data_IF_906333039700
#
_entry.id   IF_906333039700
#
_cell.length_a   1.000
_cell.length_b   1.000
_cell.length_c   1.000
_cell.angle_alpha   90.00
_cell.angle_beta   90.00
_cell.angle_gamma   90.00
#
_symmetry.space_group_name_H-M   'P 1'
#
loop_
_entity.id
_entity.type
_entity.pdbx_description
1 polymer ?
#
# COMPACT_ATOMS: atom_id res chain seq x y z
N UNK A 1 -12.76 15.32 6.20
CA UNK A 1 -12.05 15.11 5.39
C UNK A 1 -12.88 14.74 4.22
N UNK A 2 -13.37 15.74 3.07
CA UNK A 2 -14.22 14.90 2.11
C UNK A 2 -14.21 13.82 0.71
N UNK A 3 -14.42 12.62 1.89
CA UNK A 3 -14.17 11.43 0.71
C UNK A 3 -15.32 10.65 0.38
N UNK A 4 -16.42 11.42 1.14
CA UNK A 4 -17.70 10.67 0.52
C UNK A 4 -17.95 10.13 -0.97
N UNK A 5 -18.51 9.31 -1.27
CA UNK A 5 -19.08 9.01 -2.63
C UNK A 5 -17.43 8.84 -3.65
N UNK A 6 -16.52 8.90 -2.98
CA UNK A 6 -15.13 8.57 -3.81
C UNK A 6 -14.93 6.99 -4.26
N UNK A 7 -14.70 6.96 -5.37
CA UNK A 7 -14.54 5.51 -5.69
C UNK A 7 -13.04 5.09 -5.84
N UNK A 8 -12.68 4.41 -4.88
CA UNK A 8 -11.50 3.85 -4.54
C UNK A 8 -10.85 2.26 -4.27
N UNK A 9 -10.19 2.15 -4.98
CA UNK A 9 -9.08 0.78 -5.14
C UNK A 9 -7.64 0.54 -4.34
N UNK A 10 -8.48 -0.55 -3.53
CA UNK A 10 -7.21 -0.64 -2.46
C UNK A 10 -6.70 -2.10 -3.20
N UNK A 11 -5.33 -2.43 -3.50
CA UNK A 11 -4.75 -3.44 -3.63
C UNK A 11 -4.41 -4.45 -2.31
N UNK A 12 -4.40 -5.21 -2.03
CA UNK A 12 -3.95 -6.21 -0.35
C UNK A 12 -4.78 -5.61 0.27
N UNK A 13 -6.36 -5.58 0.20
CA UNK A 13 -6.66 -5.13 1.50
C UNK A 13 -7.45 -6.03 2.25
N UNK A 14 -7.08 -7.19 2.31
CA UNK A 14 -7.69 -8.16 2.93
C UNK A 14 -6.74 -8.59 4.30
N UNK A 15 -5.53 -7.91 4.94
CA UNK A 15 -5.23 -7.94 5.86
C UNK A 15 -4.46 -6.82 6.17
N UNK A 16 -3.98 -6.49 7.56
CA UNK A 16 -2.96 -5.57 7.81
C UNK A 16 -3.19 -3.95 7.45
N UNK A 17 -1.95 -3.34 6.97
CA UNK A 17 -2.45 -2.05 6.69
C UNK A 17 -3.36 -1.72 5.37
N UNK A 18 -3.54 -2.65 4.72
CA UNK A 18 -3.90 -2.46 3.56
C UNK A 18 -5.80 -2.66 3.73
N UNK A 19 -6.33 -3.50 4.79
CA UNK A 19 -7.44 -3.66 5.11
C UNK A 19 -8.25 -2.43 5.84
N UNK A 20 -6.97 -2.21 7.27
CA UNK A 20 -7.59 -0.96 7.68
C UNK A 20 -7.53 0.65 6.51
N UNK A 21 -6.86 0.65 5.88
CA UNK A 21 -6.90 1.88 4.46
C UNK A 21 -7.94 1.76 4.45
N UNK A 22 -8.80 0.15 3.85
CA UNK A 22 -10.12 0.12 3.24
C UNK A 22 -10.94 0.40 4.46
N UNK A 23 -11.09 -0.26 5.48
CA UNK A 23 -11.91 0.32 6.36
C UNK A 23 -11.87 1.76 6.67
N UNK A 24 -10.71 2.40 6.60
CA UNK A 24 -11.07 4.06 6.99
C UNK A 24 -11.35 4.69 5.74
N UNK A 25 -11.41 4.18 4.31
CA UNK A 25 -12.25 4.93 3.40
C UNK A 25 -13.72 4.69 3.43
N UNK A 26 -14.29 3.47 3.78
CA UNK A 26 -15.67 3.44 3.93
C UNK A 26 -16.26 3.73 5.05
N UNK A 27 -15.81 4.26 6.03
CA UNK A 27 -16.12 4.84 7.13
C UNK A 27 -16.13 6.26 6.73
N UNK A 28 -15.35 6.91 5.80
CA UNK A 28 -15.20 8.36 5.73
C UNK A 28 -16.33 8.23 4.47
N UNK A 29 -17.18 7.24 4.11
CA UNK A 29 -18.79 6.97 2.92
C UNK A 29 -17.86 7.41 1.89
N UNK A 30 -16.61 6.34 1.17
CA UNK A 30 -16.32 6.14 0.06
C UNK A 30 -16.93 4.24 -0.51
N UNK A 31 -16.67 4.55 -1.59
CA UNK A 31 -16.92 2.93 -2.54
C UNK A 31 -16.07 2.23 -2.90
N UNK A 32 -15.30 1.79 -1.92
CA UNK A 32 -14.59 0.86 -2.10
C UNK A 32 -14.33 -0.96 -2.66
N UNK A 33 -13.59 -0.59 -3.30
CA UNK A 33 -12.98 -1.98 -4.09
C UNK A 33 -11.97 -2.83 -3.65
N UNK A 34 -11.91 -3.79 -2.66
CA UNK A 34 -10.53 -4.41 -2.09
C UNK A 34 -10.16 -5.51 -2.85
N UNK A 35 -8.91 -5.63 -2.84
CA UNK A 35 -8.29 -6.90 -3.30
C UNK A 35 -7.56 -7.48 -2.51
N UNK A 36 -7.42 -9.03 -2.71
CA UNK A 36 -6.52 -10.40 -2.13
C UNK A 36 -6.39 -10.86 -3.47
N UNK A 37 -4.57 -11.95 -2.44
CA UNK A 37 -4.35 -12.71 -3.54
C UNK A 37 -5.50 -13.75 -3.77
N UNK A 38 -6.54 -14.49 -3.01
CA UNK A 38 -6.80 -15.49 -3.08
C UNK A 38 -8.06 -15.63 -2.86
N UNK A 39 -9.27 -16.50 -3.53
CA UNK A 39 -10.35 -16.52 -2.70
C UNK A 39 -10.69 -16.57 -1.23
N UNK A 40 -9.73 -17.57 -0.46
CA UNK A 40 -9.98 -17.34 0.82
C UNK A 40 -9.87 -16.20 1.75
N UNK A 41 -8.95 -15.48 0.84
CA UNK A 41 -8.66 -14.07 1.56
C UNK A 41 -9.02 -12.95 1.56
N UNK A 42 -9.96 -13.49 0.11
CA UNK A 42 -11.71 -12.59 0.01
C UNK A 42 -12.14 -12.66 1.09
N UNK A 43 -12.71 -13.70 1.09
CA UNK A 43 -13.87 -14.76 1.86
C UNK A 43 -14.03 -14.70 3.21
N UNK A 44 -12.50 -14.45 3.89
CA UNK A 44 -12.36 -13.77 5.32
C UNK A 44 -13.10 -13.01 5.26
N UNK A 45 -11.82 -11.87 4.67
CA UNK A 45 -12.23 -10.37 4.65
C UNK A 45 -13.82 -9.82 4.43
N UNK A 46 -14.22 -10.17 3.70
CA UNK A 46 -15.85 -9.97 3.48
C UNK A 46 -16.58 -10.29 4.67
N UNK A 47 -16.45 -11.48 4.84
CA UNK A 47 -16.49 -11.76 6.39
C UNK A 47 -16.72 -10.96 7.51
N UNK A 48 -15.37 -10.32 8.19
CA UNK A 48 -14.84 -9.52 8.61
C UNK A 48 -15.36 -7.98 8.57
N UNK A 49 -15.29 -8.06 7.53
CA UNK A 49 -15.86 -6.36 7.03
C UNK A 49 -17.50 -6.31 6.62
N UNK A 50 -18.28 -6.98 6.63
CA UNK A 50 -19.52 -7.01 6.49
C UNK A 50 -20.59 -5.78 6.82
N UNK A 51 -20.55 -5.40 8.05
CA UNK A 51 -20.96 -4.22 7.83
C UNK A 51 -20.35 -2.80 7.64
N UNK A 52 -19.41 -3.12 6.51
CA UNK A 52 -19.02 -1.67 5.94
C UNK A 52 -18.82 -1.84 4.34
N UNK A 53 -19.13 -0.77 3.42
CA UNK A 53 -19.30 -0.92 2.17
C UNK A 53 -18.08 -0.81 1.27
N UNK A 54 -17.49 -2.57 1.23
CA UNK A 54 -15.89 -2.71 0.94
C UNK A 54 -16.74 -3.77 0.58
N UNK A 55 -16.24 -3.98 -1.36
CA UNK A 55 -16.30 -5.57 -2.13
C UNK A 55 -15.28 -5.51 -2.32
N UNK A 56 -14.86 -6.84 -1.83
CA UNK A 56 -13.54 -7.61 -2.07
C UNK A 56 -13.94 -8.45 -3.03
N UNK A 57 -12.14 -8.76 -3.88
CA UNK A 57 -12.32 -9.41 -5.29
C UNK A 57 -10.79 -10.45 -4.69
N UNK A 58 -10.88 -11.22 -5.39
CA UNK A 58 -9.62 -12.05 -6.13
C UNK A 58 -9.04 -11.28 -6.71
N UNK A 59 -7.33 -11.06 -6.39
CA UNK A 59 -6.68 -10.71 -7.55
C UNK A 59 -5.12 -10.60 -7.21
N UNK A 60 -4.30 -11.58 -8.16
CA UNK A 60 -3.01 -11.75 -7.94
C UNK A 60 -2.35 -10.54 -8.85
N UNK A 61 -1.85 -9.77 -7.83
CA UNK A 61 -1.06 -8.25 -8.75
C UNK A 61 0.71 -8.69 -9.51
N UNK A 62 0.80 -10.14 -9.26
CA UNK A 62 1.64 -10.40 -10.19
C UNK A 62 0.67 -10.88 -12.08
N UNK A 63 -0.15 -11.35 -12.19
CA UNK A 63 -0.96 -11.57 -13.08
C UNK A 63 -1.58 -10.34 -14.03
N UNK A 64 -0.47 -9.96 -14.59
CA UNK A 64 -0.36 -8.84 -15.39
C UNK A 64 -2.01 -8.76 -16.54
N UNK A 65 -2.31 -9.91 -16.82
CA UNK A 65 -3.75 -9.92 -17.37
C UNK A 65 -5.35 -9.66 -16.81
N UNK A 66 -4.87 -10.21 -15.54
CA UNK A 66 -6.07 -10.16 -14.81
C UNK A 66 -6.18 -8.74 -13.84
N UNK A 67 -5.26 -8.32 -13.65
CA UNK A 67 -4.79 -6.72 -13.18
C UNK A 67 -5.11 -5.89 -13.92
N UNK A 68 -4.98 -5.79 -15.68
CA UNK A 68 -5.71 -5.04 -16.61
C UNK A 68 -7.01 -5.07 -16.74
N UNK A 69 -7.11 -6.13 -16.73
CA UNK A 69 -8.98 -6.88 -16.88
C UNK A 69 -9.61 -6.16 -15.94
N UNK A 70 -9.32 -6.24 -14.74
CA UNK A 70 -9.87 -6.05 -13.37
C UNK A 70 -9.83 -4.44 -13.04
N UNK A 71 -8.77 -3.81 -13.44
CA UNK A 71 -8.79 -2.43 -13.19
C UNK A 71 -9.37 -1.61 -13.95
N UNK A 72 -9.17 -1.83 -15.05
CA UNK A 72 -9.93 -1.28 -16.51
C UNK A 72 -11.41 -1.51 -16.43
N UNK A 73 -11.69 -2.32 -16.12
CA UNK A 73 -13.18 -2.82 -15.84
C UNK A 73 -13.74 -2.09 -14.72
N UNK A 74 -13.24 -1.48 -13.54
CA UNK A 74 -13.79 -0.21 -12.67
C UNK A 74 -13.90 0.84 -13.20
N UNK A 75 -13.66 1.35 -15.02
CA UNK A 75 -13.87 2.58 -15.23
C UNK A 75 -13.10 4.02 -14.55
N UNK A 76 -14.06 4.94 -13.94
CA UNK A 76 -13.42 5.85 -13.55
C UNK A 76 -13.19 5.53 -11.71
N UNK A 77 -11.91 5.92 -11.50
CA UNK A 77 -11.45 5.76 -10.27
C UNK A 77 -11.05 7.60 -9.30
N UNK A 78 -11.19 7.54 -8.13
CA UNK A 78 -10.50 8.77 -7.58
C UNK A 78 -9.54 8.34 -6.87
N UNK A 79 -9.54 7.18 -6.48
CA UNK A 79 -8.34 7.15 -5.71
C UNK A 79 -7.91 5.51 -6.04
N UNK A 80 -6.31 5.24 -5.97
CA UNK A 80 -5.88 4.13 -6.03
C UNK A 80 -5.14 3.86 -4.83
N UNK A 81 -4.87 3.03 -3.96
CA UNK A 81 -4.05 2.66 -3.10
C UNK A 81 -3.28 1.03 -3.10
N UNK A 82 -1.67 0.96 -3.38
CA UNK A 82 -1.19 0.30 -3.86
C UNK A 82 -0.79 -0.58 -2.18
N UNK A 83 -1.09 -1.79 -1.89
CA UNK A 83 -0.43 -2.19 -0.37
C UNK A 83 -0.19 -3.68 -0.42
N UNK A 84 -0.71 -4.17 -1.41
CA UNK A 84 -0.23 -5.77 -2.29
C UNK A 84 1.11 -5.86 -2.02
N UNK A 85 1.83 -6.66 -1.03
CA UNK A 85 2.94 -6.88 -1.09
C UNK A 85 2.89 -8.26 -0.22
N UNK A 86 4.31 -8.94 -0.36
CA UNK A 86 5.27 -9.50 0.22
C UNK A 86 6.85 -9.68 0.54
N UNK A 87 6.78 -10.22 1.71
CA UNK A 87 8.22 -10.62 2.51
C UNK A 87 8.96 -12.00 2.59
N UNK A 88 9.59 -12.06 2.04
CA UNK A 88 9.85 -13.31 2.47
C UNK A 88 11.90 -13.93 3.12
N UNK A 89 11.80 -13.41 4.24
CA UNK A 89 12.93 -13.21 4.63
C UNK A 89 13.75 -14.46 5.05
N UNK A 90 14.81 -14.35 4.77
CA UNK A 90 16.11 -15.11 4.06
C UNK A 90 15.93 -15.20 2.70
N UNK A 91 14.91 -16.24 2.48
CA UNK A 91 14.52 -16.77 1.05
C UNK A 91 14.28 -15.70 0.27
N UNK A 92 14.56 -14.24 0.36
CA UNK A 92 15.07 -13.42 -0.83
C UNK A 92 16.90 -13.22 -0.90
N UNK A 93 17.58 -13.76 -0.48
CA UNK A 93 18.63 -14.41 -0.58
C UNK A 93 18.85 -14.85 -2.50
N UNK A 94 18.11 -15.88 -2.25
CA UNK A 94 17.96 -16.66 -2.99
C UNK A 94 17.32 -16.07 -4.87
N UNK A 95 17.82 -15.64 -6.11
CA UNK A 95 17.77 -15.06 -6.99
C UNK A 95 15.86 -15.23 -7.81
N UNK A 96 15.43 -16.98 -7.16
CA UNK A 96 13.68 -16.67 -7.84
C UNK A 96 12.91 -16.20 -6.79
N UNK A 97 13.28 -16.01 -5.40
CA UNK A 97 12.93 -15.73 -4.43
C UNK A 97 12.68 -13.78 -4.43
N UNK A 98 14.23 -13.62 -4.82
CA UNK A 98 14.22 -12.32 -4.93
C UNK A 98 13.36 -11.28 -5.93
N UNK A 99 13.64 -12.14 -7.30
CA UNK A 99 12.50 -12.08 -8.78
C UNK A 99 11.34 -11.99 -8.44
N UNK A 100 10.49 -12.61 -7.44
CA UNK A 100 8.79 -13.38 -6.97
C UNK A 100 9.07 -11.62 -6.16
N UNK A 101 9.71 -11.37 -5.19
CA UNK A 101 9.23 -10.45 -4.21
C UNK A 101 9.12 -8.94 -5.43
N UNK A 102 10.62 -9.03 -5.93
CA UNK A 102 10.30 -7.88 -7.34
C UNK A 102 9.19 -7.84 -8.00
N UNK A 103 8.62 -8.92 -8.55
CA UNK A 103 7.37 -8.83 -9.47
C UNK A 103 5.67 -8.31 -8.76
N UNK A 104 6.31 -8.85 -7.07
CA UNK A 104 4.34 -8.85 -6.74
C UNK A 104 4.69 -7.44 -6.07
N UNK A 105 5.85 -6.62 -5.40
CA UNK A 105 6.03 -5.48 -4.84
C UNK A 105 6.02 -4.49 -5.77
N UNK A 106 7.21 -4.62 -7.18
CA UNK A 106 7.25 -3.45 -7.58
C UNK A 106 6.23 -3.33 -9.02
N UNK A 107 6.44 -4.71 -9.75
CA UNK A 107 5.91 -4.71 -11.18
C UNK A 107 4.10 -5.02 -10.85
N UNK A 108 3.86 -5.56 -9.76
CA UNK A 108 2.60 -5.65 -9.28
C UNK A 108 1.96 -4.11 -9.40
N UNK A 109 2.68 -3.06 -8.51
CA UNK A 109 2.62 -1.96 -8.28
C UNK A 109 1.88 -0.83 -9.46
N UNK A 110 3.38 -1.11 -10.34
CA UNK A 110 3.29 -0.38 -11.62
C UNK A 110 1.91 -0.79 -12.66
N UNK A 111 1.80 -2.07 -12.55
CA UNK A 111 0.55 -2.93 -13.28
C UNK A 111 -1.02 -2.31 -13.09
N UNK A 112 -0.99 -1.93 -11.82
CA UNK A 112 -1.82 -1.17 -11.17
C UNK A 112 -2.38 0.35 -11.44
N UNK A 113 -1.22 0.98 -11.52
CA UNK A 113 -0.99 1.86 -11.72
C UNK A 113 -1.34 2.15 -12.90
N UNK A 114 -0.45 1.49 -13.75
CA UNK A 114 -0.91 1.70 -15.43
C UNK A 114 -2.41 1.27 -15.62
N UNK A 115 -2.97 0.22 -15.53
CA UNK A 115 -4.28 0.29 -15.91
C UNK A 115 -5.29 1.28 -15.09
N UNK A 116 -4.86 1.95 -13.69
CA UNK A 116 -6.28 2.90 -13.29
C UNK A 116 -5.82 3.95 -14.12
N UNK A 117 -5.02 4.81 -14.86
CA UNK A 117 -4.45 5.82 -15.34
C UNK A 117 -5.59 6.53 -15.81
N UNK A 118 -6.48 5.75 -17.17
CA UNK A 118 -7.70 6.34 -17.84
C UNK A 118 -9.11 6.95 -16.69
N UNK A 119 -8.92 6.16 -15.74
CA UNK A 119 -9.76 5.90 -14.85
C UNK A 119 -9.91 6.89 -13.91
N UNK A 120 -8.53 7.47 -13.42
CA UNK A 120 -7.93 8.25 -12.65
C UNK A 120 -7.85 9.34 -12.89
N UNK A 121 -7.26 9.80 -14.50
CA UNK A 121 -7.27 11.28 -15.44
C UNK A 121 -8.43 11.49 -15.41
N UNK A 122 -10.10 10.82 -15.60
CA UNK A 122 -11.38 11.39 -15.81
C UNK A 122 -12.09 12.01 -14.43
N UNK A 123 -11.25 11.64 -13.18
CA UNK A 123 -11.33 11.81 -12.13
C UNK A 123 -10.97 13.13 -11.35
N UNK A 124 -9.42 13.26 -12.62
CA UNK A 124 -8.44 13.86 -11.56
C UNK A 124 -8.03 13.22 -10.33
N UNK A 125 -7.52 12.21 -10.12
CA UNK A 125 -7.60 11.25 -9.04
C UNK A 125 -6.11 11.40 -8.82
N UNK A 126 -5.97 9.98 -7.49
CA UNK A 126 -5.01 10.32 -6.90
C UNK A 126 -4.27 8.89 -7.20
N UNK A 127 -3.20 8.23 -6.63
CA UNK A 127 -2.16 6.92 -6.51
C UNK A 127 -1.95 7.50 -5.08
N UNK A 128 -1.43 6.30 -4.30
CA UNK A 128 -1.17 6.34 -2.62
C UNK A 128 -0.33 4.92 -3.04
N UNK A 129 1.01 4.37 -3.21
CA UNK A 129 1.77 3.87 -3.21
C UNK A 129 2.25 3.53 -1.51
N UNK A 130 2.52 1.90 -1.15
CA UNK A 130 2.94 1.70 0.28
C UNK A 130 4.41 1.24 -0.01
N UNK A 131 5.45 2.72 0.13
CA UNK A 131 6.99 2.12 -0.19
C UNK A 131 7.10 0.88 1.81
N UNK A 132 8.21 1.57 2.30
CA UNK A 132 8.58 1.31 3.51
C UNK A 132 10.14 2.11 3.73
N UNK A 133 10.02 1.98 5.32
CA UNK A 133 11.39 2.64 5.55
C UNK A 133 12.20 1.94 5.11
N UNK A 134 12.45 0.76 4.63
CA UNK A 134 13.34 -0.03 4.18
C UNK A 134 13.46 0.42 2.23
N UNK A 135 12.78 1.33 1.57
CA UNK A 135 13.23 2.46 0.88
C UNK A 135 14.21 3.49 1.29
N UNK A 136 14.71 3.70 2.36
CA UNK A 136 16.12 4.40 2.67
C UNK A 136 17.14 3.58 3.22
N UNK A 137 17.00 2.70 3.63
CA UNK A 137 18.44 1.82 4.35
C UNK A 137 17.80 0.23 3.97
N UNK A 138 18.80 -0.97 4.15
CA UNK A 138 18.94 -2.00 3.44
C UNK A 138 18.54 -2.96 4.69
N UNK A 139 17.54 -3.68 4.06
CA UNK A 139 17.74 -5.03 5.07
C UNK A 139 18.48 -6.33 4.95
N UNK A 140 19.11 -6.78 5.98
CA UNK A 140 20.01 -7.58 5.60
C UNK A 140 19.41 -9.19 5.37
N UNK A 141 18.31 -9.37 5.79
CA UNK A 141 17.38 -10.34 5.36
C UNK A 141 16.65 -10.64 4.39
N UNK A 142 16.28 -9.45 3.37
CA UNK A 142 15.11 -9.04 2.56
C UNK A 142 15.67 -8.35 1.60
N UNK A 143 16.54 -8.51 0.72
CA UNK A 143 17.41 -8.03 0.02
C UNK A 143 16.13 -7.63 -1.63
N UNK A 144 15.18 -8.35 -1.79
CA UNK A 144 14.45 -8.16 -2.70
C UNK A 144 13.27 -7.40 -2.13
N UNK A 145 12.77 -7.11 -0.75
CA UNK A 145 12.01 -6.48 -0.39
C UNK A 145 12.59 -4.87 -0.02
N UNK A 146 13.38 -4.70 0.39
CA UNK A 146 14.38 -3.71 0.06
C UNK A 146 14.56 -2.80 -1.15
N UNK A 147 14.84 -3.41 -2.03
CA UNK A 147 15.03 -3.64 -3.35
C UNK A 147 13.61 -2.75 -4.08
N UNK A 148 12.13 -3.50 -4.00
CA UNK A 148 11.00 -3.66 -4.57
C UNK A 148 10.47 -2.20 -3.62
N UNK A 149 10.91 -1.74 -2.49
CA UNK A 149 10.43 -0.73 -2.03
C UNK A 149 11.07 0.42 -2.21
N UNK A 150 12.31 0.22 -2.40
CA UNK A 150 13.59 1.16 -3.09
C UNK A 150 12.74 1.63 -4.63
N UNK A 151 12.85 0.65 -5.08
CA UNK A 151 12.23 0.91 -6.72
C UNK A 151 10.60 1.62 -6.42
N UNK A 152 9.66 0.96 -5.34
CA UNK A 152 8.44 1.73 -5.44
C UNK A 152 8.65 3.19 -5.06
N UNK A 153 9.67 3.55 -4.15
CA UNK A 153 9.45 5.23 -3.49
C UNK A 153 10.22 5.76 -4.87
N UNK A 154 10.91 5.17 -6.26
CA UNK A 154 11.19 6.01 -7.17
C UNK A 154 10.12 5.99 -8.15
N UNK A 155 9.31 5.03 -8.53
CA UNK A 155 8.52 4.41 -8.75
C UNK A 155 7.52 6.08 -8.83
N UNK A 156 7.12 6.05 -7.78
CA UNK A 156 6.51 7.13 -7.35
C UNK A 156 6.79 8.58 -7.75
N UNK A 157 8.19 8.75 -7.72
CA UNK A 157 8.24 10.10 -8.40
C UNK A 157 8.45 10.08 -9.77
N UNK A 158 8.81 9.20 -10.46
CA UNK A 158 8.53 8.94 -11.63
C UNK A 158 7.12 9.55 -12.16
N UNK A 159 6.36 8.58 -11.63
CA UNK A 159 4.88 8.65 -12.02
C UNK A 159 4.03 9.75 -11.73
N UNK A 160 4.80 10.48 -10.52
CA UNK A 160 4.00 12.02 -10.06
C UNK A 160 4.46 12.90 -11.40
N UNK A 161 5.44 12.81 -12.07
CA UNK A 161 6.11 13.69 -13.20
C UNK A 161 4.80 13.36 -14.24
N UNK A 162 5.03 11.76 -14.93
CA UNK A 162 4.47 11.83 -16.10
C UNK A 162 2.90 11.82 -15.93
N UNK A 163 2.51 11.46 -14.74
CA UNK A 163 0.52 11.34 -14.65
C UNK A 163 0.09 13.13 -14.96
N UNK A 164 1.38 14.14 -14.26
CA UNK A 164 0.64 15.50 -13.86
C UNK A 164 0.14 16.05 -14.76
N UNK A 165 0.59 15.91 -16.07
CA UNK A 165 -0.41 16.03 -17.07
C UNK A 165 -2.06 16.00 -17.54
N UNK A 166 -2.16 14.97 -16.94
CA UNK A 166 -3.70 14.14 -16.36
C UNK A 166 -4.12 14.46 -15.57
N UNK A 167 -3.62 15.60 -14.62
CA UNK A 167 -4.23 15.87 -13.56
C UNK A 167 -4.04 14.79 -11.93
N UNK A 168 -3.14 13.60 -12.32
CA UNK A 168 -3.31 12.73 -11.16
C UNK A 168 -2.23 12.86 -10.93
N UNK A 169 -2.15 12.95 -9.12
CA UNK A 169 -1.06 13.05 -7.91
C UNK A 169 -0.52 11.35 -7.84
N UNK A 170 0.79 11.33 -7.43
CA UNK A 170 0.80 10.37 -7.03
C UNK A 170 1.98 10.77 -6.07
N UNK A 171 1.56 9.59 -4.66
CA UNK A 171 2.41 9.54 -3.93
C UNK A 171 2.38 8.35 -3.19
N UNK A 172 3.54 8.26 -1.84
CA UNK A 172 3.83 7.22 -1.14
C UNK A 172 3.66 7.23 0.43
N UNK A 173 3.09 6.20 0.58
CA UNK A 173 3.48 6.05 2.39
C UNK A 173 5.08 5.29 2.44
N UNK A 174 5.38 5.30 3.47
CA UNK A 174 6.37 4.63 4.00
C UNK A 174 6.61 3.86 5.33
N UNK A 175 5.64 3.04 5.71
CA UNK A 175 5.30 2.55 6.91
C UNK A 175 6.81 2.12 8.01
N UNK A 176 6.98 2.29 9.07
CA UNK A 176 7.87 1.73 9.65
C UNK A 176 7.35 0.56 10.42
N UNK A 177 7.85 0.33 11.86
CA UNK A 177 7.11 -0.86 12.54
C UNK A 177 5.78 -0.65 12.71
N UNK A 178 4.93 -1.49 11.96
CA UNK A 178 3.23 -1.47 12.14
C UNK A 178 3.09 -2.78 12.82
N UNK A 179 2.20 -3.03 13.56
CA UNK A 179 1.73 -3.94 14.17
C UNK A 179 0.63 -4.27 13.62
N UNK A 180 1.26 -5.99 12.26
CA UNK A 180 -0.08 -6.38 11.39
C UNK A 180 0.66 -8.24 11.68
N UNK A 181 -0.04 -8.59 10.95
CA UNK A 181 -0.28 -9.94 10.83
C UNK A 181 1.50 -10.42 10.38
N UNK A 182 1.98 -10.06 9.26
CA UNK A 182 2.85 -9.83 8.69
C UNK A 182 4.52 -9.42 9.75
N UNK A 183 4.17 -9.01 10.56
CA UNK A 183 5.12 -8.45 11.74
C UNK A 183 4.75 -9.48 12.93
N UNK A 184 3.71 -10.12 13.24
CA UNK A 184 3.40 -10.91 14.40
C UNK A 184 4.46 -11.26 14.98
N UNK A 185 5.13 -12.21 14.31
CA UNK A 185 6.48 -13.38 15.20
C UNK A 185 7.62 -12.24 15.72
N UNK A 186 8.04 -11.08 15.51
CA UNK A 186 8.89 -10.12 15.61
C UNK A 186 8.17 -9.50 16.75
N UNK A 187 6.52 -9.18 16.93
CA UNK A 187 5.97 -9.01 17.99
C UNK A 187 6.10 -9.59 18.98
N UNK A 188 5.93 -11.03 19.17
CA UNK A 188 5.53 -11.69 20.23
C UNK A 188 7.15 -12.12 20.84
N UNK A 189 8.48 -12.10 19.65
CA UNK A 189 9.50 -12.30 20.33
C UNK A 189 9.60 -10.74 21.02
N UNK A 190 9.78 -10.72 22.61
CA UNK A 190 10.05 -9.72 23.34
C UNK A 190 11.98 -9.00 22.82
N UNK A 191 12.82 -9.45 23.05
CA UNK A 191 14.13 -9.33 22.38
C UNK A 191 13.37 -8.63 21.50
N UNK A 192 13.52 -8.72 20.43
CA UNK A 192 13.13 -8.16 18.78
C UNK A 192 12.43 -6.91 19.41
N UNK A 193 11.04 -7.31 19.93
CA UNK A 193 9.93 -6.00 20.51
C UNK A 193 11.12 -5.27 20.44
N UNK A 194 11.32 -5.35 21.95
CA UNK A 194 12.33 -4.19 22.79
C UNK A 194 13.27 -3.25 21.76
N UNK A 195 14.19 -3.82 20.85
CA UNK A 195 15.00 -3.61 20.38
C UNK A 195 14.50 -2.52 19.28
N UNK A 196 12.89 -3.20 18.54
CA UNK A 196 12.54 -2.17 17.41
C UNK A 196 12.04 -1.13 18.76
N UNK A 197 10.95 -1.31 19.37
CA UNK A 197 10.68 0.13 20.13
C UNK A 197 11.38 0.73 21.02
N UNK A 198 12.83 0.33 21.29
CA UNK A 198 14.08 0.82 22.12
C UNK A 198 14.77 2.40 20.62
N UNK A 199 14.84 1.50 19.43
CA UNK A 199 14.54 2.74 18.02
C UNK A 199 14.18 3.43 17.84
N UNK A 200 12.41 3.44 18.28
CA UNK A 200 11.48 4.40 17.75
C UNK A 200 11.52 5.30 19.00
N UNK A 201 11.69 6.20 18.31
CA UNK A 201 11.14 7.82 18.98
C UNK A 201 10.13 8.19 19.92
N UNK A 202 8.39 7.49 19.15
CA UNK A 202 7.79 7.57 19.27
C UNK A 202 7.14 6.19 20.80
N UNK A 203 8.69 5.20 20.46
CA UNK A 203 8.58 4.27 21.94
C UNK A 203 7.61 3.16 22.33
N UNK A 204 6.85 2.81 20.26
CA UNK A 204 5.75 1.92 20.44
C UNK A 204 6.00 1.21 19.27
N UNK A 205 5.03 0.32 18.63
CA UNK A 205 4.56 0.21 17.63
C UNK A 205 3.90 0.78 17.17
N UNK A 206 4.10 0.92 15.87
CA UNK A 206 3.09 1.90 14.93
C UNK A 206 1.56 0.54 15.10
N UNK A 207 0.67 1.06 14.78
CA UNK A 207 -0.98 0.67 14.34
C UNK A 207 -1.30 0.68 13.02
N UNK A 208 -1.99 -0.23 12.47
CA UNK A 208 -2.51 0.11 11.00
C UNK A 208 -3.00 1.43 10.70
N UNK A 209 -3.80 2.07 11.56
CA UNK A 209 -4.70 3.41 11.63
C UNK A 209 -3.73 4.61 11.23
N UNK A 210 -2.37 3.72 12.64
CA UNK A 210 -1.16 4.95 12.16
C UNK A 210 -0.87 5.54 10.40
N UNK A 211 -1.18 4.21 9.61
CA UNK A 211 -0.93 4.34 8.32
C UNK A 211 -1.84 4.90 7.45
N UNK A 212 -3.20 4.46 8.18
CA UNK A 212 -4.39 5.14 7.32
C UNK A 212 -4.71 6.29 6.87
N UNK A 213 -4.65 7.16 8.37
CA UNK A 213 -4.75 8.68 8.28
C UNK A 213 -3.89 9.36 7.82
N UNK A 214 -2.52 9.35 7.43
CA UNK A 214 -2.20 9.46 6.19
C UNK A 214 -2.51 9.19 4.92
N UNK A 215 -2.67 8.87 4.63
CA UNK A 215 -3.03 7.89 3.13
C UNK A 215 -4.81 8.77 2.93
N UNK A 216 -5.10 8.77 3.86
CA UNK A 216 -7.13 9.55 3.87
C UNK A 216 -6.39 11.12 3.50
N UNK A 217 -5.28 11.38 3.88
CA UNK A 217 -5.05 12.96 3.86
C UNK A 217 -4.61 13.45 2.40
N UNK A 218 -3.69 11.88 2.10
CA UNK A 218 -2.78 12.12 1.08
C UNK A 218 -3.69 12.01 -0.54
N UNK A 219 -5.12 11.68 0.00
CA UNK A 219 -6.07 11.05 -1.14
C UNK A 219 -6.97 12.38 -0.87
N UNK A 220 -7.05 13.45 -0.28
CA UNK A 220 -7.69 14.29 0.19
C UNK A 220 -7.89 15.70 -0.60
N UNK A 221 -8.96 16.67 -0.76
CA UNK A 221 -8.27 17.70 -1.21
C UNK A 221 -7.35 18.65 -0.51
N UNK A 222 -7.22 18.20 1.04
CA UNK A 222 -5.94 18.85 1.67
C UNK A 222 -4.52 18.55 1.12
N UNK A 223 -4.13 17.79 0.31
CA UNK A 223 -3.02 17.09 -0.39
C UNK A 223 -3.34 17.59 -2.00
N UNK A 224 -3.99 18.62 -2.49
CA UNK A 224 -4.11 19.16 -3.66
C UNK A 224 -2.98 19.51 -4.40
N UNK A 225 -1.70 19.80 -3.79
CA UNK A 225 -1.03 20.63 -4.46
C UNK A 225 0.55 19.48 -3.77
N UNK A 226 0.02 18.49 -3.30
CA UNK A 226 1.56 17.44 -2.70
C UNK A 226 1.01 15.92 -4.09
N UNK A 227 2.34 15.72 -4.49
CA UNK A 227 2.95 15.01 -5.32
C UNK A 227 4.38 14.88 -5.39
N UNK A 228 4.42 13.26 -5.89
CA UNK A 228 6.22 12.81 -5.64
C UNK A 228 6.56 12.41 -4.11
N UNK A 229 5.72 12.81 -2.98
CA UNK A 229 6.08 12.72 -1.63
C UNK A 229 6.35 11.17 -1.16
N UNK A 230 7.38 10.63 -0.61
CA UNK A 230 7.53 9.46 -0.19
C UNK A 230 7.22 9.33 1.74
N UNK A 231 6.78 9.49 2.13
CA UNK A 231 5.84 10.09 3.61
C UNK A 231 6.12 8.95 4.45
N UNK A 232 7.45 9.42 5.29
CA UNK A 232 7.69 8.08 6.34
C UNK A 232 6.37 8.28 7.29
N UNK A 233 5.99 7.15 8.01
CA UNK A 233 5.17 6.90 9.13
C UNK A 233 5.72 5.72 10.11
N UNK A 234 6.33 6.20 10.54
CA UNK A 234 7.42 5.11 11.33
C UNK A 234 8.18 5.44 12.86
N UNK A 235 7.26 6.52 13.46
CA UNK A 235 7.36 6.82 14.68
C UNK A 235 8.92 7.41 14.92
N UNK A 236 9.30 8.22 14.11
CA UNK A 236 10.90 8.82 13.66
C UNK A 236 12.10 7.38 13.56
N UNK A 237 11.43 6.28 13.16
CA UNK A 237 12.68 5.54 13.31
C UNK A 237 13.65 5.69 12.50
N UNK A 238 13.09 6.58 11.25
CA UNK A 238 14.29 6.96 10.27
C UNK A 238 15.15 7.90 10.54
N UNK A 239 15.22 9.12 11.28
CA UNK A 239 15.63 9.85 11.58
C UNK A 239 17.05 9.41 13.16
N UNK A 240 16.70 8.05 13.72
CA UNK A 240 17.84 7.90 14.78
C UNK A 240 18.77 6.68 14.20
#
# INVERSE_FOLDING_TARGET
MELSQQRVLVTGATSGIGEDIAQAFAQAGAQVKGTGATAAEVDRASAANAHLSIHFHPLDVGDASAVHSFVTGLGELDVVVNCAGVIQRQVELEPEAFAKTIDINLNGTMRACAAAREGLKARRGCIVNTASMLSFFGGGLTPGYSASKGGVAQLTKSLAIAYATDGIRVNAVAPGWIATPLTRALQNDPTRSAQIVGRTPMGRWGQPEDVADPVLFLASPAARFVTGVVLPVDGGYLIQ
#
